data_IF_865351137907
#
_entry.id   IF_865351137907
#
_cell.length_a   1.000
_cell.length_b   1.000
_cell.length_c   1.000
_cell.angle_alpha   90.00
_cell.angle_beta   90.00
_cell.angle_gamma   90.00
#
_symmetry.space_group_name_H-M   'P 1'
#
loop_
_entity.id
_entity.type
_entity.pdbx_description
1 polymer ?
#
# COMPACT_ATOMS: atom_id res chain seq x y z
N UNK A 1 24.28 -2.68 11.27
CA UNK A 1 23.69 -3.21 10.56
C UNK A 1 23.17 -4.63 10.89
N UNK A 2 22.10 -4.97 11.14
CA UNK A 2 21.89 -6.06 11.10
C UNK A 2 20.25 -6.43 10.26
N UNK A 3 20.37 -7.93 9.97
CA UNK A 3 19.08 -8.38 9.43
C UNK A 3 18.59 -9.60 10.36
N UNK A 4 16.87 -9.23 10.33
CA UNK A 4 16.30 -10.57 11.43
C UNK A 4 15.19 -10.97 10.10
N UNK A 5 14.88 -12.15 10.41
CA UNK A 5 14.10 -13.38 9.45
C UNK A 5 12.65 -13.17 10.58
N UNK A 6 11.62 -12.29 10.24
CA UNK A 6 10.45 -12.74 10.76
C UNK A 6 9.02 -12.99 10.05
N UNK A 7 7.94 -12.71 10.34
CA UNK A 7 6.85 -12.97 9.74
C UNK A 7 6.05 -11.29 8.92
N UNK A 8 5.54 -11.27 7.69
CA UNK A 8 4.94 -10.10 7.41
C UNK A 8 3.50 -9.47 8.78
N UNK A 9 3.32 -10.22 9.19
CA UNK A 9 2.37 -9.86 10.71
C UNK A 9 2.86 -9.21 11.61
N UNK A 10 4.24 -9.39 11.57
CA UNK A 10 5.34 -9.06 12.98
C UNK A 10 5.82 -7.61 12.10
N UNK A 11 5.73 -7.66 10.94
CA UNK A 11 6.06 -6.58 10.27
C UNK A 11 5.39 -5.08 10.09
N UNK A 12 3.94 -5.22 9.85
CA UNK A 12 2.86 -4.68 9.70
C UNK A 12 1.70 -5.10 9.86
N UNK A 13 0.31 -4.99 10.21
CA UNK A 13 -1.24 -5.17 10.38
C UNK A 13 -2.25 -4.78 8.99
N UNK A 14 -2.23 -5.90 7.93
CA UNK A 14 -3.27 -5.65 6.96
C UNK A 14 -4.64 -5.83 7.18
N UNK A 15 -5.13 -4.73 7.58
CA UNK A 15 -6.79 -4.77 7.73
C UNK A 15 -7.64 -4.64 6.17
N UNK A 16 -8.43 -5.10 6.35
CA UNK A 16 -9.94 -4.83 5.32
C UNK A 16 -10.48 -3.44 5.93
N UNK A 17 -10.23 -2.77 4.17
CA UNK A 17 -11.14 -1.32 4.12
C UNK A 17 -12.00 -1.20 4.18
N UNK A 18 -13.07 -0.04 4.31
CA UNK A 18 -14.31 0.29 4.36
C UNK A 18 -15.50 0.31 3.52
N UNK A 19 -16.74 0.02 3.80
CA UNK A 19 -17.58 0.35 2.74
C UNK A 19 -17.78 1.51 2.24
N UNK A 20 -17.83 2.33 1.19
CA UNK A 20 -18.30 3.68 0.48
C UNK A 20 -18.89 3.44 -0.97
N UNK A 21 -20.20 3.60 -1.05
CA UNK A 21 -20.68 3.22 -2.59
C UNK A 21 -20.06 4.33 -3.14
N UNK A 22 -20.44 4.45 -4.25
CA UNK A 22 -20.04 5.73 -5.27
C UNK A 22 -21.44 6.84 -5.15
N UNK A 23 -22.28 7.08 -4.63
CA UNK A 23 -23.50 7.91 -4.31
C UNK A 23 -23.31 8.55 -2.99
N UNK A 24 -22.55 7.57 -2.35
CA UNK A 24 -22.50 8.53 -0.83
C UNK A 24 -20.75 9.43 -1.26
N UNK A 25 -20.29 9.49 -2.23
CA UNK A 25 -18.77 10.14 -2.31
C UNK A 25 -19.16 11.50 -2.76
N UNK A 26 -18.45 12.56 -1.90
CA UNK A 26 -18.19 13.86 -2.23
C UNK A 26 -17.19 14.10 -2.48
N UNK A 27 -16.45 15.57 -3.14
CA UNK A 27 -15.12 15.56 -3.52
C UNK A 27 -14.98 16.45 -1.60
N UNK A 28 -13.94 16.12 -1.42
CA UNK A 28 -12.82 16.67 -0.46
C UNK A 28 -11.48 15.99 -0.63
N UNK A 29 -10.88 16.39 0.58
CA UNK A 29 -9.50 16.53 0.91
C UNK A 29 -8.37 14.95 0.74
N UNK A 30 -9.77 14.30 1.13
CA UNK A 30 -8.85 13.03 1.44
C UNK A 30 -9.18 11.58 0.68
N UNK A 31 -7.80 11.23 0.05
CA UNK A 31 -7.83 10.10 -1.02
C UNK A 31 -9.08 8.88 -0.92
N UNK A 32 -9.63 8.38 -1.58
CA UNK A 32 -10.60 7.33 -1.63
C UNK A 32 -9.55 6.10 -2.69
N UNK A 33 -8.98 5.01 -1.85
CA UNK A 33 -8.37 3.87 -2.61
C UNK A 33 -9.04 2.80 -2.77
N UNK A 34 -8.84 2.01 -3.88
CA UNK A 34 -9.52 0.49 -4.39
C UNK A 34 -8.47 -0.65 -4.45
N UNK A 35 -9.03 -1.47 -4.89
CA UNK A 35 -7.58 -2.85 -5.27
C UNK A 35 -7.05 -1.80 -6.40
N UNK A 36 -7.34 -0.86 -7.29
CA UNK A 36 -7.00 -0.05 -8.38
C UNK A 36 -5.84 0.85 -8.53
N UNK A 37 -5.76 1.52 -7.20
CA UNK A 37 -5.38 2.84 -6.63
C UNK A 37 -6.40 3.99 -6.07
N UNK A 38 -5.56 5.09 -6.67
CA UNK A 38 -7.00 6.37 -6.21
C UNK A 38 -7.71 5.93 -6.88
N UNK A 39 -9.03 6.41 -6.41
CA UNK A 39 -10.46 6.16 -7.46
C UNK A 39 -11.29 7.35 -7.09
N UNK A 40 -11.03 8.56 -6.11
CA UNK A 40 -11.63 9.71 -6.17
C UNK A 40 -11.37 10.01 -4.83
N UNK A 41 -11.74 11.63 -4.13
CA UNK A 41 -11.81 12.10 -3.00
C UNK A 41 -13.01 11.88 -1.95
N UNK A 42 -12.34 11.89 -0.54
CA UNK A 42 -13.87 12.40 0.09
C UNK A 42 -13.28 13.31 1.01
N UNK A 43 -14.63 13.79 1.77
CA UNK A 43 -14.56 14.98 3.09
C UNK A 43 -14.51 14.39 3.88
N UNK A 44 -14.49 12.87 4.35
CA UNK A 44 -14.20 12.27 5.37
C UNK A 44 -13.29 11.76 5.45
N UNK A 45 -11.92 11.07 6.53
CA UNK A 45 -11.60 9.61 5.80
C UNK A 45 -11.72 8.93 7.21
N UNK A 46 -11.38 7.33 6.75
CA UNK A 46 -11.54 6.35 7.97
C UNK A 46 -10.28 6.30 8.95
N UNK A 47 -9.13 6.10 8.23
CA UNK A 47 -7.86 5.74 8.83
C UNK A 47 -6.98 7.14 8.51
N UNK A 48 -6.40 6.83 9.72
CA UNK A 48 -5.33 8.38 9.96
C UNK A 48 -4.14 7.65 9.21
N UNK A 49 -3.19 9.10 8.83
CA UNK A 49 -1.79 8.64 7.72
C UNK A 49 -0.67 8.33 8.60
N UNK A 50 0.23 8.01 7.92
CA UNK A 50 0.45 7.41 6.78
C UNK A 50 0.28 5.73 6.71
N UNK A 51 -0.75 5.74 5.47
CA UNK A 51 -1.03 4.84 4.84
C UNK A 51 -0.65 3.61 3.78
N UNK A 52 -0.48 2.57 3.99
CA UNK A 52 -0.24 1.43 2.82
C UNK A 52 -1.22 0.42 2.01
N UNK A 53 -1.66 0.48 1.29
CA UNK A 53 -3.16 -0.08 0.55
C UNK A 53 -2.47 -0.87 -0.13
N UNK A 54 -2.97 -1.89 -0.48
CA UNK A 54 -2.75 -2.97 -1.55
C UNK A 54 -4.41 -3.27 -1.99
N UNK A 55 -4.34 -4.27 -3.35
CA UNK A 55 -5.62 -4.93 -3.94
C UNK A 55 -6.41 -6.14 -2.72
N UNK A 56 -7.16 -6.02 -2.63
CA UNK A 56 -7.68 -7.74 -1.63
C UNK A 56 -8.35 -8.19 -2.77
N UNK A 57 -8.96 -7.37 -3.68
CA UNK A 57 -10.35 -7.91 -4.78
C UNK A 57 -10.19 -7.30 -6.11
N UNK A 58 -9.92 -8.04 -6.82
CA UNK A 58 -9.52 -7.64 -8.59
C UNK A 58 -8.15 -7.05 -8.60
N UNK A 59 -8.02 -5.86 -8.42
CA UNK A 59 -6.32 -5.89 -8.98
C UNK A 59 -5.45 -6.11 -8.09
N UNK A 60 -4.69 -7.57 -7.87
CA UNK A 60 -4.14 -7.64 -6.73
C UNK A 60 -2.38 -7.80 -7.47
N UNK A 61 -1.71 -7.32 -5.75
CA UNK A 61 -0.38 -7.33 -6.00
C UNK A 61 -0.15 -5.55 -6.46
N UNK A 62 -0.92 -4.62 -6.72
CA UNK A 62 -0.38 -2.95 -6.90
C UNK A 62 -0.37 -2.70 -5.23
N UNK A 63 0.71 -2.13 -5.13
CA UNK A 63 0.66 -1.40 -3.69
C UNK A 63 0.75 0.13 -3.88
N UNK A 64 -0.02 0.97 -3.26
CA UNK A 64 -0.09 2.41 -3.39
C UNK A 64 -0.01 2.84 -1.61
N UNK A 65 0.67 3.85 -1.72
CA UNK A 65 1.01 4.88 -0.41
C UNK A 65 0.19 6.37 -0.21
N UNK A 66 -0.38 6.72 0.97
CA UNK A 66 -1.07 7.70 1.10
C UNK A 66 -0.18 8.17 1.95
N UNK A 67 0.26 9.76 1.74
CA UNK A 67 1.32 10.18 3.26
C UNK A 67 0.01 10.95 3.98
N UNK A 68 -1.01 11.47 3.57
CA UNK A 68 -2.24 11.45 4.70
C UNK A 68 -3.47 10.76 4.91
N UNK A 69 -4.13 11.13 5.89
CA UNK A 69 -5.19 10.01 6.13
C UNK A 69 -6.02 9.97 4.74
N UNK A 70 -6.45 8.41 4.47
CA UNK A 70 -6.99 8.19 3.48
C UNK A 70 -8.85 7.39 3.76
N UNK A 71 -9.42 7.19 2.76
CA UNK A 71 -10.49 5.93 2.64
C UNK A 71 -10.13 5.04 1.95
N UNK A 72 -9.32 3.85 2.53
CA UNK A 72 -9.23 2.37 1.48
C UNK A 72 -10.68 1.74 1.23
N UNK A 73 -11.31 1.31 0.47
CA UNK A 73 -12.44 0.81 0.29
C UNK A 73 -11.82 -0.66 0.87
N UNK A 74 -13.45 -1.35 1.02
CA UNK A 74 -13.75 -2.72 1.21
C UNK A 74 -12.98 -3.60 -0.08
N UNK A 75 -12.44 -3.28 -0.98
CA UNK A 75 -11.59 -3.83 -2.02
C UNK A 75 -10.50 -4.08 -2.35
N UNK A 76 -9.94 -3.29 -0.96
CA UNK A 76 -8.60 -3.17 -0.48
C UNK A 76 -8.38 -3.32 0.94
N UNK A 77 -6.85 -4.11 0.99
CA UNK A 77 -6.25 -4.19 2.26
C UNK A 77 -5.42 -3.47 2.90
N UNK A 78 -5.43 -1.88 3.70
CA UNK A 78 -4.45 -1.48 3.90
C UNK A 78 -3.45 -1.79 5.13
N UNK A 79 -2.65 -0.75 5.79
CA UNK A 79 -2.03 -0.80 7.00
C UNK A 79 -1.42 0.67 7.58
N UNK A 80 -1.94 1.00 8.58
CA UNK A 80 -1.66 2.21 9.37
C UNK A 80 -0.69 1.66 10.99
N UNK A 81 -0.40 0.49 10.60
CA UNK A 81 0.28 -0.02 12.33
C UNK A 81 1.50 -0.92 11.53
N UNK A 82 2.74 0.14 11.50
CA UNK A 82 3.76 -0.41 11.05
C UNK A 82 4.83 -1.09 12.24
N UNK A 83 4.59 -1.31 13.47
CA UNK A 83 5.17 -2.13 14.09
C UNK A 83 5.98 -1.98 14.17
N UNK A 84 6.44 -0.33 14.57
CA UNK A 84 8.03 0.13 14.84
C UNK A 84 8.95 0.35 13.50
N UNK A 85 8.71 -0.03 12.36
CA UNK A 85 8.79 -0.28 11.08
C UNK A 85 8.85 1.12 9.99
N UNK A 86 9.81 1.26 8.70
CA UNK A 86 9.28 2.83 8.36
C UNK A 86 7.89 2.33 7.64
N UNK A 87 7.48 3.43 7.46
CA UNK A 87 6.05 3.62 6.69
C UNK A 87 6.25 3.22 4.83
N UNK A 88 7.52 3.94 4.33
CA UNK A 88 7.49 4.11 3.27
C UNK A 88 8.80 2.55 2.84
N UNK A 89 9.85 2.41 3.62
CA UNK A 89 10.74 0.54 3.36
C UNK A 89 8.93 0.39 3.51
N UNK A 90 8.03 -0.17 4.07
CA UNK A 90 7.08 -1.08 4.15
C UNK A 90 6.39 -0.77 3.14
N UNK A 91 5.83 -0.16 2.41
CA UNK A 91 5.28 0.17 1.02
C UNK A 91 6.24 -0.58 -0.19
N UNK A 92 7.46 -0.30 -0.15
CA UNK A 92 8.60 -1.08 -0.73
C UNK A 92 8.64 -2.63 -0.69
N UNK A 93 8.53 -3.02 0.58
CA UNK A 93 8.65 -4.35 1.12
C UNK A 93 7.22 -5.35 0.47
N UNK A 94 6.09 -4.38 0.55
CA UNK A 94 4.91 -5.16 0.25
C UNK A 94 5.01 -5.20 -1.20
N UNK A 95 5.99 -4.42 -1.85
CA UNK A 95 5.71 -4.84 -3.16
C UNK A 95 6.16 -6.11 -3.86
N UNK A 96 7.53 -6.52 -2.97
CA UNK A 96 7.90 -7.47 -3.56
C UNK A 96 7.66 -8.85 -3.13
N UNK A 97 6.37 -8.52 -2.48
CA UNK A 97 5.48 -10.34 -1.67
C UNK A 97 4.91 -10.55 -3.00
N UNK A 98 5.12 -12.10 -3.06
CA UNK A 98 4.54 -12.86 -4.29
C UNK A 98 2.81 -12.99 -3.94
N UNK A 99 2.04 -11.65 -4.41
CA UNK A 99 0.60 -11.73 -4.00
C UNK A 99 -0.26 -12.91 -4.38
N UNK A 100 0.12 -12.94 -5.56
CA UNK A 100 -0.57 -14.33 -6.53
C UNK A 100 -0.78 -15.76 -5.53
N UNK A 101 0.59 -16.25 -4.72
CA UNK A 101 0.68 -17.13 -4.03
C UNK A 101 -0.45 -17.49 -3.04
N UNK A 102 -1.18 -16.41 -2.91
CA UNK A 102 -2.10 -16.07 -1.22
C UNK A 102 -3.58 -15.54 -1.81
N UNK A 103 -3.73 -15.95 -3.46
CA UNK A 103 -5.09 -15.90 -3.49
C UNK A 103 -6.13 -17.23 -3.50
N UNK A 104 -7.16 -16.69 -3.18
CA UNK A 104 -8.28 -17.82 -3.41
C UNK A 104 -8.21 -18.24 -4.55
N UNK A 105 -9.10 -19.23 -4.94
CA UNK A 105 -9.42 -20.22 -6.07
C UNK A 105 -10.91 -19.71 -6.26
N UNK A 106 -11.11 -18.36 -6.74
CA UNK A 106 -12.86 -18.05 -6.67
C UNK A 106 -13.03 -16.79 -8.17
N UNK A 107 -13.75 -17.25 -8.61
CA UNK A 107 -13.95 -16.19 -9.97
C UNK A 107 -13.52 -14.90 -10.02
N UNK A 108 -13.71 -14.04 -8.71
CA UNK A 108 -13.10 -12.59 -8.62
C UNK A 108 -11.95 -13.51 -7.33
N UNK A 109 -10.34 -13.58 -7.46
CA UNK A 109 -9.65 -13.53 -6.48
C UNK A 109 -9.47 -12.88 -5.57
N UNK A 110 -9.36 -12.99 -4.52
CA UNK A 110 -9.44 -12.57 -3.17
C UNK A 110 -8.15 -12.39 -2.12
N UNK A 111 -7.36 -11.88 -1.82
CA UNK A 111 -6.19 -12.17 -0.74
C UNK A 111 -6.77 -12.83 0.31
N UNK A 112 -6.08 -13.89 0.64
CA UNK A 112 -6.22 -14.73 2.12
C UNK A 112 -5.41 -13.86 3.08
N UNK A 113 -5.39 -12.84 4.20
CA UNK A 113 -4.70 -12.25 5.07
C UNK A 113 -3.90 -12.96 5.77
N UNK A 114 -4.62 -13.86 6.33
CA UNK A 114 -3.98 -14.86 7.43
C UNK A 114 -2.66 -15.76 6.98
N UNK A 115 -3.31 -15.60 5.52
CA UNK A 115 -1.76 -16.76 4.69
C UNK A 115 -0.71 -15.92 4.69
N UNK A 116 -1.01 -14.39 3.96
CA UNK A 116 0.21 -13.37 3.57
C UNK A 116 0.85 -13.31 4.69
N UNK A 117 -0.13 -12.88 6.20
CA UNK A 117 0.12 -12.30 7.35
C UNK A 117 1.74 -13.60 7.77
N UNK A 118 1.55 -14.76 7.32
CA UNK A 118 2.53 -16.05 7.64
C UNK A 118 3.98 -15.63 6.91
N UNK A 119 3.83 -14.73 5.81
CA UNK A 119 4.93 -14.71 4.44
C UNK A 119 6.05 -14.25 5.05
N UNK A 120 7.26 -15.43 5.17
CA UNK A 120 8.92 -15.23 5.98
C UNK A 120 9.20 -13.82 5.30
N UNK A 121 9.71 -12.67 6.11
CA UNK A 121 10.49 -11.45 5.43
C UNK A 121 11.70 -11.57 6.31
N UNK A 122 12.73 -10.80 5.06
CA UNK A 122 14.03 -10.56 5.82
C UNK A 122 14.02 -8.93 5.87
N UNK A 123 13.50 -8.16 7.24
CA UNK A 123 14.13 -7.12 7.11
C UNK A 123 15.35 -6.12 8.18
N UNK A 124 15.66 -5.45 7.79
CA UNK A 124 16.91 -4.76 7.90
C UNK A 124 16.29 -3.49 9.27
N UNK A 125 17.31 -3.45 10.36
CA UNK A 125 16.69 -2.08 11.36
C UNK A 125 16.61 -0.77 11.02
N UNK A 126 15.90 -0.49 11.91
CA UNK A 126 15.21 1.14 11.18
C UNK A 126 16.16 1.95 10.86
N UNK A 127 16.94 2.30 11.16
CA UNK A 127 17.70 3.31 10.75
C UNK A 127 18.05 3.03 8.93
N UNK A 128 18.48 1.65 8.88
CA UNK A 128 18.80 1.00 7.50
C UNK A 128 17.76 1.06 6.73
N UNK A 129 16.27 0.96 7.36
CA UNK A 129 15.31 0.88 6.56
C UNK A 129 14.97 2.20 6.47
N UNK A 130 15.39 3.29 7.07
CA UNK A 130 14.95 4.48 6.93
C UNK A 130 16.43 5.02 5.31
N UNK A 131 17.26 4.94 5.68
CA UNK A 131 18.07 5.17 4.33
C UNK A 131 17.63 4.41 2.81
N UNK A 132 17.24 2.97 2.91
CA UNK A 132 16.43 1.93 1.92
C UNK A 132 15.21 3.08 1.34
N UNK A 133 14.60 4.00 2.07
CA UNK A 133 13.51 4.25 1.86
C UNK A 133 13.51 5.56 1.14
N UNK A 134 14.26 6.65 1.57
CA UNK A 134 14.71 7.62 1.20
C UNK A 134 15.76 7.30 -0.22
N UNK A 135 16.57 6.41 -0.51
CA UNK A 135 17.31 6.04 -1.98
C UNK A 135 16.04 6.20 -2.29
N UNK A 136 15.24 4.72 -2.48
CA UNK A 136 14.03 4.84 -3.69
C UNK A 136 13.16 5.49 -3.74
N UNK A 137 12.55 5.76 -2.99
CA UNK A 137 11.68 8.28 -2.99
C UNK A 137 12.53 8.61 -3.68
N UNK A 138 13.81 8.98 -3.91
CA UNK A 138 14.43 9.60 -4.49
C UNK A 138 14.89 9.52 -5.85
N UNK A 139 14.92 7.64 -6.14
CA UNK A 139 14.59 7.21 -7.37
C UNK A 139 13.48 7.77 -7.82
N UNK A 140 12.31 7.01 -7.61
CA UNK A 140 10.72 7.34 -7.36
C UNK A 140 10.54 8.12 -8.10
N UNK A 141 10.76 9.54 -7.27
CA UNK A 141 10.41 11.07 -7.90
C UNK A 141 10.89 11.32 -8.95
N UNK A 142 11.98 10.78 -9.47
CA UNK A 142 12.69 11.18 -10.52
C UNK A 142 12.49 10.48 -11.84
N UNK A 143 11.80 9.16 -11.48
CA UNK A 143 11.18 8.60 -12.34
C UNK A 143 9.87 9.20 -12.68
N UNK A 144 8.87 9.61 -11.44
CA UNK A 144 7.87 10.76 -12.21
C UNK A 144 7.73 11.82 -12.80
N UNK A 145 9.23 12.67 -12.43
CA UNK A 145 9.42 13.55 -13.18
C UNK A 145 9.73 13.46 -14.46
N UNK A 146 10.71 12.61 -14.87
CA UNK A 146 10.94 12.07 -15.97
C UNK A 146 9.36 11.81 -16.57
N UNK A 147 8.53 10.91 -16.37
CA UNK A 147 7.62 10.79 -17.04
C UNK A 147 6.74 11.96 -17.48
N UNK A 148 6.47 13.29 -16.35
CA UNK A 148 6.20 13.90 -16.53
C UNK A 148 6.27 14.65 -17.77
N UNK A 149 7.94 14.87 -17.47
CA UNK A 149 8.33 15.53 -18.95
C UNK A 149 7.88 15.14 -20.43
N UNK A 150 7.75 13.44 -20.27
CA UNK A 150 7.96 13.16 -21.79
C UNK A 150 6.19 13.36 -21.68
N UNK A 151 5.51 13.22 -21.18
CA UNK A 151 4.46 13.42 -21.37
C UNK A 151 3.71 14.95 -22.32
N UNK A 152 4.78 15.83 -21.30
CA UNK A 152 4.52 17.59 -22.41
C UNK A 152 5.56 17.13 -23.32
N UNK A 153 6.15 16.86 -23.87
CA UNK A 153 6.66 16.52 -25.52
C UNK A 153 6.21 15.46 -25.87
N UNK A 154 5.21 14.75 -26.08
CA UNK A 154 4.27 13.90 -26.78
C UNK A 154 3.03 14.25 -26.72
N UNK A 155 2.69 15.91 -26.57
CA UNK A 155 1.49 16.75 -26.75
C UNK A 155 1.42 17.96 -27.38
#
# INVERSE_FOLDING_TARGET
MSWTTTTLGEVTDLKRGFDLPASKRVSGKYPVYSSSGKTGTHDKYMVEGPCVITGRYGTIGKVFYSSISCWPLNTSLYSCDFKGNNPRFVYYLLQTIPWSEYTTASAVPGVNRNHVNLHKVTIPDKITQDRIAYLLDSITSKIELNNRINGYLAA
#
